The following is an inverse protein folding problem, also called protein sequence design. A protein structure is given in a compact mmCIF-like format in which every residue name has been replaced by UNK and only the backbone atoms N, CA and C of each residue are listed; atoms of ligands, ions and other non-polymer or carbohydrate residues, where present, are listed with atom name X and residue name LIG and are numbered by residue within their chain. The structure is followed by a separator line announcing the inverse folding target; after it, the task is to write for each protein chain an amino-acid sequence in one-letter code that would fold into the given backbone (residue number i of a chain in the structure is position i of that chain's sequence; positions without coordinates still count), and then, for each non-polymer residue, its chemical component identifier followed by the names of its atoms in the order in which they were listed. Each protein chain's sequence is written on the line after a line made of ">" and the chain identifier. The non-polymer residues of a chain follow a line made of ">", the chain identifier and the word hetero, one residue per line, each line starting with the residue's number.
data_IF_750293579937
#
_entry.id   IF_750293579937
#
_cell.length_a   1.000
_cell.length_b   1.000
_cell.length_c   1.000
_cell.angle_alpha   90.00
_cell.angle_beta   90.00
_cell.angle_gamma   90.00
#
_symmetry.space_group_name_H-M   'P 1'
#
loop_
_entity.id
_entity.type
_entity.pdbx_description
1 polymer ?
#
# COMPACT_ATOMS: atom_id res chain seq x y z
N UNK A 1 -16.24 -6.39 -21.19
CA UNK A 1 -15.52 -6.28 -19.92
C UNK A 1 -14.30 -6.98 -19.92
N UNK A 2 -13.58 -6.54 -20.17
CA UNK A 2 -11.76 -7.45 -20.34
C UNK A 2 -11.75 -7.90 -18.26
N UNK A 3 -11.91 -8.83 -18.09
CA UNK A 3 -11.31 -8.65 -17.35
C UNK A 3 -9.92 -8.79 -16.88
N UNK A 4 -9.74 -8.12 -15.85
CA UNK A 4 -7.83 -7.54 -15.96
C UNK A 4 -7.41 -8.54 -15.04
N UNK A 5 -6.53 -9.07 -15.28
CA UNK A 5 -6.12 -10.64 -14.85
C UNK A 5 -4.45 -9.56 -14.30
N UNK A 6 -4.07 -9.65 -12.95
CA UNK A 6 -2.71 -9.60 -12.56
C UNK A 6 -1.98 -10.25 -12.98
N UNK A 7 -0.83 -9.58 -13.03
CA UNK A 7 0.36 -10.36 -13.65
C UNK A 7 0.76 -11.15 -12.53
N UNK A 8 0.31 -10.93 -11.37
CA UNK A 8 0.92 -11.58 -10.36
C UNK A 8 0.18 -12.95 -10.08
N UNK A 9 -1.21 -13.21 -10.55
CA UNK A 9 -2.45 -14.36 -10.48
C UNK A 9 -1.56 -15.56 -10.85
N UNK A 10 -0.89 -15.75 -11.55
CA UNK A 10 -0.40 -16.87 -11.76
C UNK A 10 0.93 -17.43 -10.87
N UNK A 11 1.60 -16.22 -10.19
CA UNK A 11 2.87 -16.33 -9.46
C UNK A 11 1.65 -16.99 -7.73
N UNK A 12 1.12 -16.49 -7.85
CA UNK A 12 0.22 -16.90 -6.33
C UNK A 12 -0.40 -17.86 -6.46
N UNK A 13 -1.08 -18.34 -7.89
CA UNK A 13 -1.72 -19.45 -7.48
C UNK A 13 -0.50 -20.64 -7.83
N UNK A 14 0.08 -20.86 -8.35
CA UNK A 14 1.53 -21.86 -8.23
C UNK A 14 1.97 -22.04 -6.78
N UNK A 15 1.83 -21.06 -6.10
CA UNK A 15 2.62 -21.12 -4.70
C UNK A 15 1.31 -22.14 -2.92
N UNK A 16 0.25 -21.19 -4.05
CA UNK A 16 -1.32 -21.90 -3.08
C UNK A 16 -1.24 -23.62 -3.35
N UNK A 17 -0.67 -24.21 -4.60
CA UNK A 17 -0.25 -25.22 -4.66
C UNK A 17 0.88 -25.88 -4.00
N UNK A 18 1.79 -25.48 -3.84
CA UNK A 18 2.98 -25.40 -2.58
C UNK A 18 2.54 -25.63 -1.09
N UNK A 19 1.46 -25.16 -0.84
CA UNK A 19 1.27 -24.90 0.69
C UNK A 19 0.65 -25.42 1.42
N UNK A 20 -0.18 -26.48 0.89
CA UNK A 20 -1.16 -27.24 1.51
C UNK A 20 -0.69 -28.64 2.30
N UNK A 21 0.50 -28.41 2.33
CA UNK A 21 1.09 -29.51 3.55
C UNK A 21 0.76 -29.48 4.85
N UNK A 22 0.84 -28.20 5.74
CA UNK A 22 0.39 -27.84 6.86
C UNK A 22 -0.14 -27.48 7.58
N UNK A 23 -1.01 -27.81 8.08
CA UNK A 23 -2.55 -27.67 8.97
C UNK A 23 -2.07 -26.86 10.17
N UNK A 24 -1.05 -26.23 10.31
CA UNK A 24 -0.53 -24.73 11.72
C UNK A 24 -1.03 -23.55 10.59
N UNK A 25 -1.28 -22.81 12.38
CA UNK A 25 -1.51 -21.48 11.87
C UNK A 25 -0.32 -20.79 10.93
N UNK A 26 -0.50 -20.30 9.31
CA UNK A 26 1.05 -19.86 8.55
C UNK A 26 1.76 -19.04 9.46
N UNK A 27 3.11 -19.10 9.84
CA UNK A 27 3.99 -17.58 10.26
C UNK A 27 3.74 -17.00 8.82
N UNK A 28 3.92 -16.99 8.21
CA UNK A 28 3.92 -16.14 7.00
C UNK A 28 2.49 -16.17 6.14
N UNK A 29 1.87 -15.11 5.71
CA UNK A 29 0.73 -15.02 5.02
C UNK A 29 1.00 -13.85 3.53
N UNK A 30 1.22 -14.32 2.61
CA UNK A 30 1.25 -13.52 1.58
C UNK A 30 -0.31 -13.42 0.23
N UNK A 31 -1.00 -12.20 0.11
CA UNK A 31 -1.78 -11.86 -0.67
C UNK A 31 -1.72 -10.64 -1.51
N UNK A 32 -2.22 -10.53 -2.67
CA UNK A 32 -2.35 -9.70 -3.54
C UNK A 32 -3.88 -9.13 -2.94
N UNK A 33 -3.24 -7.76 -2.72
CA UNK A 33 -5.00 -6.91 -2.58
C UNK A 33 -4.93 -6.22 -4.58
N UNK A 34 -6.40 -6.94 -5.01
CA UNK A 34 -6.68 -6.07 -6.26
C UNK A 34 -7.72 -5.36 -6.09
N UNK A 35 -8.39 -4.45 -6.85
CA UNK A 35 -9.03 -3.15 -7.25
C UNK A 35 -9.03 -2.45 -6.01
N UNK A 36 -8.32 -2.10 -5.70
CA UNK A 36 -7.72 -0.70 -4.67
C UNK A 36 -7.73 0.21 -5.81
N UNK A 37 -8.61 1.33 -4.84
CA UNK A 37 -8.86 2.41 -6.42
C UNK A 37 -7.79 3.56 -5.52
N UNK A 38 -6.82 4.05 -6.31
CA UNK A 38 -5.76 5.09 -5.51
C UNK A 38 -5.97 5.91 -6.86
N UNK A 39 -6.09 7.36 -5.50
CA UNK A 39 -6.06 8.75 -6.62
C UNK A 39 -4.79 9.52 -6.21
N UNK A 40 -4.12 9.86 -6.86
CA UNK A 40 -2.93 10.77 -5.99
C UNK A 40 -3.47 11.90 -6.47
N UNK A 41 -3.83 12.98 -4.93
CA UNK A 41 -3.47 15.10 -5.22
C UNK A 41 -2.51 15.26 -5.37
N UNK A 42 -2.05 16.52 -5.74
CA UNK A 42 -0.68 17.53 -5.86
C UNK A 42 -1.86 18.53 -5.65
N UNK A 43 -1.15 19.48 -4.68
CA UNK A 43 -1.52 20.79 -3.81
C UNK A 43 0.00 21.72 -3.38
N UNK A 44 0.01 22.51 -4.01
CA UNK A 44 1.03 23.15 -3.06
C UNK A 44 1.32 23.68 -1.59
N UNK A 45 2.06 23.92 -0.90
CA UNK A 45 1.95 24.13 0.38
C UNK A 45 1.67 25.58 1.24
N UNK A 46 1.05 26.12 0.19
CA UNK A 46 -0.03 27.57 0.38
C UNK A 46 -1.46 27.06 0.73
N UNK A 47 -1.63 25.92 0.02
CA UNK A 47 -2.95 25.31 -0.39
C UNK A 47 -3.82 24.52 0.64
N UNK A 48 -2.57 24.04 1.89
CA UNK A 48 -3.08 23.01 2.56
C UNK A 48 -4.45 23.20 3.23
N UNK A 49 -4.34 24.52 4.42
CA UNK A 49 -5.71 25.41 4.42
C UNK A 49 -6.71 24.58 3.91
N UNK A 50 -6.58 24.68 2.28
CA UNK A 50 -7.97 24.62 1.18
C UNK A 50 -7.89 22.38 1.00
N UNK A 51 -6.88 21.61 1.05
CA UNK A 51 -6.42 20.40 1.20
C UNK A 51 -7.14 19.51 2.21
N UNK A 52 -7.03 20.42 3.69
CA UNK A 52 -7.88 19.72 4.69
C UNK A 52 -8.99 19.97 5.07
N UNK A 53 -9.45 21.18 4.10
CA UNK A 53 -11.16 21.46 4.19
C UNK A 53 -11.65 20.38 3.37
N UNK A 54 -11.13 19.66 2.24
CA UNK A 54 -11.24 19.00 1.46
C UNK A 54 -11.58 17.59 1.97
N UNK A 55 -10.24 17.14 2.69
CA UNK A 55 -10.21 15.76 3.29
C UNK A 55 -11.49 16.18 4.00
N UNK A 56 -12.08 16.77 4.61
CA UNK A 56 -13.02 16.92 6.15
C UNK A 56 -14.56 17.02 5.35
N UNK A 57 -14.12 17.00 3.67
CA UNK A 57 -15.89 17.25 3.46
C UNK A 57 -16.18 15.38 2.98
N UNK A 58 -14.64 14.80 2.74
CA UNK A 58 -14.59 13.11 2.59
C UNK A 58 -14.68 12.14 3.73
N UNK A 59 -14.93 12.95 4.85
CA UNK A 59 -15.12 12.60 6.30
C UNK A 59 -13.67 12.06 7.30
N UNK A 60 -12.70 12.93 6.42
CA UNK A 60 -11.33 12.63 7.34
C UNK A 60 -10.80 13.77 8.16
N UNK A 61 -10.49 13.60 9.12
CA UNK A 61 -10.06 14.68 10.72
C UNK A 61 -9.53 15.38 9.94
N UNK A 62 -8.32 15.42 9.14
CA UNK A 62 -7.00 16.35 8.94
C UNK A 62 -6.19 15.52 7.46
N UNK A 63 -5.27 16.72 7.28
CA UNK A 63 -4.46 16.27 6.35
C UNK A 63 -3.36 16.02 7.16
N UNK A 64 -3.09 14.81 6.81
CA UNK A 64 -2.02 14.21 7.61
C UNK A 64 -0.35 14.22 7.71
N UNK A 65 0.25 14.11 8.73
CA UNK A 65 1.87 14.66 8.85
C UNK A 65 2.35 13.53 7.87
N UNK A 66 3.64 13.99 7.49
CA UNK A 66 4.55 13.42 6.19
C UNK A 66 4.81 11.83 7.25
N UNK A 67 4.82 10.83 6.22
CA UNK A 67 4.64 9.15 6.46
C UNK A 67 3.79 8.99 7.39
N UNK A 68 2.41 9.29 7.10
CA UNK A 68 1.25 8.87 8.14
C UNK A 68 0.25 8.59 7.18
N UNK A 69 -0.49 7.33 7.53
CA UNK A 69 -1.80 6.64 6.48
C UNK A 69 -2.94 7.72 7.99
N UNK A 70 -3.75 7.90 7.53
CA UNK A 70 -5.44 8.05 8.17
C UNK A 70 -6.16 7.15 7.80
N UNK A 71 -7.13 5.95 7.84
CA UNK A 71 -8.19 5.84 8.04
C UNK A 71 -9.72 6.51 7.98
N UNK A 72 -10.49 6.57 6.77
CA UNK A 72 -11.92 6.95 7.17
C UNK A 72 -12.81 5.86 7.28
N UNK A 73 -14.32 6.23 7.14
CA UNK A 73 -15.28 5.37 7.03
C UNK A 73 -14.89 4.69 5.44
N UNK A 74 -14.82 4.79 4.65
CA UNK A 74 -15.16 4.60 2.66
C UNK A 74 -13.71 5.00 1.84
N UNK A 75 -12.80 6.09 3.04
CA UNK A 75 -11.48 6.37 2.12
C UNK A 75 -10.79 6.41 3.17
N UNK A 76 -9.41 6.18 2.54
CA UNK A 76 -8.20 6.67 3.52
C UNK A 76 -7.24 7.79 3.10
N UNK A 77 -6.57 8.05 3.63
CA UNK A 77 -5.84 9.08 2.98
C UNK A 77 -3.98 8.78 3.61
N UNK A 78 -3.23 8.73 2.64
CA UNK A 78 -1.87 8.75 3.30
C UNK A 78 -0.88 10.06 2.55
N UNK A 79 -0.08 10.87 3.07
CA UNK A 79 0.64 11.26 3.10
C UNK A 79 2.02 11.22 2.28
N UNK A 80 2.49 11.37 0.78
CA UNK A 80 3.45 10.56 0.15
C UNK A 80 4.76 10.92 0.28
N UNK A 81 4.21 12.38 0.33
CA UNK A 81 5.24 13.49 -0.12
C UNK A 81 4.95 14.61 0.38
N UNK A 82 5.50 16.07 0.52
CA UNK A 82 5.11 16.96 1.10
C UNK A 82 4.11 17.76 0.71
N UNK A 83 3.39 17.72 -0.58
CA UNK A 83 2.78 18.29 -1.66
C UNK A 83 1.61 17.43 -2.65
N UNK A 84 2.11 15.73 -1.73
CA UNK A 84 1.65 15.05 -2.39
C UNK A 84 0.35 13.89 -1.65
N UNK A 85 -0.96 13.65 -1.78
CA UNK A 85 -1.21 12.49 -1.01
C UNK A 85 -1.78 12.11 -1.92
N UNK A 86 -2.20 10.53 -1.58
CA UNK A 86 -3.01 9.56 -1.98
C UNK A 86 -3.88 9.21 -1.40
N UNK A 87 -5.50 9.36 -2.09
CA UNK A 87 -6.45 8.95 -1.42
C UNK A 87 -6.68 7.26 -2.16
N UNK A 88 -6.80 6.49 -1.15
CA UNK A 88 -7.15 4.75 -1.21
C UNK A 88 -8.79 4.81 -1.05
N UNK A 89 -9.67 4.28 -1.46
CA UNK A 89 -11.06 4.30 -1.66
C UNK A 89 -11.46 5.01 -2.79
N UNK A 90 -12.79 4.51 -3.15
CA UNK A 90 -13.85 5.31 -4.08
C UNK A 90 -13.54 6.89 -4.06
N UNK A 91 -13.35 7.62 -4.98
CA UNK A 91 -13.30 9.16 -4.78
C UNK A 91 -14.43 9.12 -5.47
N UNK A 92 -15.43 10.12 -4.75
CA UNK A 92 -16.72 10.65 -5.54
C UNK A 92 -16.51 12.14 -5.94
N UNK A 93 -16.82 12.09 -6.84
CA UNK A 93 -16.24 13.52 -7.92
C UNK A 93 -16.29 15.01 -7.41
N UNK A 94 -16.01 15.00 -6.38
CA UNK A 94 -15.89 16.22 -5.38
C UNK A 94 -14.43 16.82 -5.60
N UNK A 95 -13.80 16.16 -5.98
CA UNK A 95 -11.82 16.79 -6.16
C UNK A 95 -11.97 17.97 -7.24
N UNK A 96 -12.61 17.47 -8.09
CA UNK A 96 -12.55 18.58 -9.29
C UNK A 96 -13.01 20.42 -8.64
N UNK A 97 -13.56 20.28 -7.95
CA UNK A 97 -14.46 21.44 -7.48
C UNK A 97 -13.16 21.97 -6.21
N UNK A 98 -12.56 21.33 -5.85
CA UNK A 98 -11.20 22.04 -4.97
C UNK A 98 -9.89 22.13 -6.22
N UNK A 99 -10.21 21.85 -7.25
CA UNK A 99 -8.98 22.35 -8.61
C UNK A 99 -7.92 21.62 -7.91
N UNK A 100 -7.82 20.30 -7.24
CA UNK A 100 -6.35 19.51 -7.35
C UNK A 100 -6.37 18.93 -8.51
N UNK A 101 -5.20 18.42 -8.98
CA UNK A 101 -5.04 17.83 -9.94
C UNK A 101 -5.10 16.38 -9.75
N UNK A 102 -5.99 15.50 -9.88
CA UNK A 102 -6.26 14.07 -9.47
C UNK A 102 -5.53 13.12 -10.40
N UNK A 103 -4.68 12.40 -10.26
CA UNK A 103 -3.81 11.21 -11.17
C UNK A 103 -4.48 9.61 -10.72
N UNK A 104 -5.28 8.97 -11.57
CA UNK A 104 -5.32 7.38 -11.20
C UNK A 104 -4.51 7.03 -11.07
N UNK A 105 -3.65 6.02 -10.10
CA UNK A 105 -2.66 5.23 -9.72
C UNK A 105 -2.90 3.66 -9.78
N UNK A 106 -4.73 3.71 -9.52
CA UNK A 106 -5.27 1.90 -9.77
C UNK A 106 -4.38 0.97 -10.40
N UNK A 107 -4.57 1.67 -11.50
CA UNK A 107 -3.80 0.33 -12.53
C UNK A 107 -1.86 0.21 -12.52
N UNK A 108 -1.49 1.59 -11.52
CA UNK A 108 -0.50 2.06 -11.93
C UNK A 108 0.54 0.82 -10.48
N UNK A 109 0.00 0.96 -9.74
CA UNK A 109 0.70 -0.39 -8.21
C UNK A 109 -0.41 -1.40 -8.40
N UNK A 110 0.78 -2.38 -8.14
CA UNK A 110 0.10 -3.68 -7.05
C UNK A 110 0.28 -3.50 -5.68
N UNK A 111 -0.46 -3.94 -5.05
CA UNK A 111 -0.60 -4.42 -3.57
C UNK A 111 -0.08 -5.39 -3.06
N UNK A 112 0.78 -6.09 -2.31
CA UNK A 112 0.90 -6.88 -1.88
C UNK A 112 0.55 -6.75 -0.17
N UNK A 113 -0.61 -7.97 0.32
CA UNK A 113 0.01 -7.94 2.05
C UNK A 113 0.57 -8.81 2.72
N UNK A 114 1.54 -8.89 3.29
CA UNK A 114 1.89 -9.59 4.06
C UNK A 114 1.55 -9.59 5.85
N UNK A 115 1.15 -10.69 6.10
CA UNK A 115 0.73 -11.00 7.73
C UNK A 115 1.15 -12.36 8.39
N UNK A 116 0.73 -12.51 9.53
CA UNK A 116 1.50 -13.38 10.21
C UNK A 116 2.30 -13.24 11.42
N UNK A 117 2.76 -14.37 12.03
CA UNK A 117 2.97 -14.26 13.64
C UNK A 117 5.05 -13.51 12.36
N UNK A 118 5.46 -14.24 11.96
CA UNK A 118 6.97 -13.28 11.23
C UNK A 118 6.77 -12.70 10.35
N UNK A 119 6.10 -11.81 9.68
CA UNK A 119 5.51 -10.52 9.08
C UNK A 119 6.83 -10.01 9.41
N UNK A 120 7.12 -9.33 10.46
CA UNK A 120 7.95 -8.32 11.02
C UNK A 120 9.35 -8.70 10.49
N UNK A 121 10.07 -10.17 10.99
CA UNK A 121 11.25 -10.39 10.37
C UNK A 121 11.25 -10.56 8.91
N UNK A 122 10.46 -10.70 8.34
CA UNK A 122 10.30 -10.50 6.75
C UNK A 122 10.91 -9.77 6.35
N UNK A 123 9.70 -8.74 7.05
CA UNK A 123 9.52 -6.93 6.56
C UNK A 123 11.11 -6.34 6.62
N UNK A 124 12.15 -6.98 7.97
CA UNK A 124 13.50 -6.43 8.40
C UNK A 124 14.54 -6.90 7.73
N UNK A 125 13.76 -8.00 6.54
CA UNK A 125 14.80 -8.50 5.71
C UNK A 125 15.06 -7.68 4.36
N UNK A 126 13.86 -7.45 4.06
CA UNK A 126 12.97 -7.05 2.79
C UNK A 126 13.78 -5.17 2.25
N UNK A 127 13.91 -4.77 3.54
CA UNK A 127 13.91 -2.89 3.28
C UNK A 127 14.21 -2.78 4.82
N UNK A 128 15.50 -1.87 4.49
CA UNK A 128 16.34 -0.76 5.85
C UNK A 128 15.22 0.16 6.79
N UNK A 129 13.85 -0.33 7.04
CA UNK A 129 13.26 0.78 8.01
C UNK A 129 12.72 -0.23 9.11
N UNK A 130 12.55 0.86 10.28
CA UNK A 130 12.79 0.36 11.60
C UNK A 130 11.40 0.37 11.83
N UNK A 131 10.52 -0.42 11.77
CA UNK A 131 9.05 -0.64 11.44
C UNK A 131 8.44 -0.55 13.54
N UNK A 132 9.18 -0.55 14.36
CA UNK A 132 9.50 -0.33 15.58
C UNK A 132 9.04 1.09 16.15
N UNK A 133 9.08 1.54 15.51
CA UNK A 133 8.77 3.19 15.12
C UNK A 133 7.40 3.18 14.73
N UNK A 134 6.31 3.68 16.06
CA UNK A 134 5.06 3.89 16.21
C UNK A 134 4.60 5.38 15.89
N UNK A 135 5.35 6.18 15.51
CA UNK A 135 5.18 7.49 15.29
C UNK A 135 4.74 7.65 13.30
N UNK A 136 5.32 6.52 13.23
CA UNK A 136 5.16 6.63 11.24
C UNK A 136 3.83 5.17 10.76
N UNK A 137 3.67 5.22 10.09
CA UNK A 137 2.65 4.11 9.74
C UNK A 137 2.38 3.83 8.42
N UNK A 138 3.45 4.78 7.50
CA UNK A 138 3.37 4.59 6.13
C UNK A 138 5.10 5.17 5.54
N UNK A 139 5.82 4.26 5.23
CA UNK A 139 6.81 4.75 5.03
C UNK A 139 7.48 4.56 3.05
N UNK A 140 7.76 5.53 3.15
CA UNK A 140 8.69 5.32 0.86
C UNK A 140 9.96 5.08 1.60
N UNK A 141 10.34 3.61 0.73
CA UNK A 141 11.20 2.90 1.34
C UNK A 141 11.91 1.90 -0.19
N UNK A 142 12.73 1.26 -0.16
CA UNK A 142 13.13 0.43 -1.05
C UNK A 142 13.01 -0.92 -0.65
N UNK A 143 12.74 -1.95 -1.92
CA UNK A 143 12.74 -3.53 -1.67
C UNK A 143 13.49 -3.37 -2.84
N UNK A 144 14.72 -4.45 -2.86
CA UNK A 144 15.30 -4.74 -4.06
C UNK A 144 15.46 -3.90 -5.00
N UNK A 145 16.48 -2.65 -5.02
CA UNK A 145 16.40 -1.41 -5.59
C UNK A 145 14.92 -0.88 -5.71
N UNK A 146 13.97 -1.09 -5.78
CA UNK A 146 12.79 -0.78 -6.67
C UNK A 146 12.07 0.16 -5.44
N UNK A 147 11.58 1.29 -5.51
CA UNK A 147 10.86 2.37 -4.40
C UNK A 147 9.64 2.05 -4.51
N UNK A 148 9.16 1.28 -3.38
CA UNK A 148 8.14 1.10 -2.83
C UNK A 148 7.36 2.19 -1.91
N UNK A 149 5.97 1.91 -1.43
CA UNK A 149 5.63 2.44 0.19
C UNK A 149 5.08 1.40 0.67
N UNK A 150 5.59 1.66 1.76
CA UNK A 150 4.88 0.55 2.78
C UNK A 150 3.65 0.76 4.36
N UNK A 151 2.44 0.82 3.87
CA UNK A 151 1.40 0.99 5.07
C UNK A 151 1.80 0.06 6.39
N UNK A 152 2.33 0.05 7.33
CA UNK A 152 2.18 -0.31 8.29
C UNK A 152 1.05 -0.95 9.53
N UNK A 153 0.20 -1.74 9.13
CA UNK A 153 -1.09 -2.01 10.10
C UNK A 153 -0.55 -2.72 11.57
N UNK A 154 -1.24 -2.76 12.14
CA UNK A 154 -1.49 -3.64 13.84
C UNK A 154 -0.39 -4.96 13.36
N UNK A 155 -1.18 -5.79 12.52
CA UNK A 155 -0.84 -7.37 12.18
C UNK A 155 -0.41 -7.67 10.80
N UNK A 156 -0.08 -6.07 10.18
CA UNK A 156 -0.10 -6.67 8.65
C UNK A 156 0.98 -6.08 8.37
N UNK A 157 1.45 -6.03 6.82
CA UNK A 157 2.03 -4.94 5.70
C UNK A 157 1.59 -4.91 4.27
N UNK A 158 0.89 -3.46 3.80
CA UNK A 158 0.05 -3.26 2.89
C UNK A 158 1.74 -2.68 1.94
N UNK A 159 2.03 -3.32 0.97
CA UNK A 159 3.48 -2.83 0.49
C UNK A 159 2.76 -2.61 -1.17
N UNK A 160 2.80 -1.60 -1.67
CA UNK A 160 2.69 -0.48 -2.59
C UNK A 160 3.39 -0.69 -3.69
N UNK A 161 3.81 -1.48 -4.86
CA UNK A 161 4.90 -1.73 -5.69
C UNK A 161 4.32 -1.08 -6.64
N UNK A 162 5.15 0.04 -7.62
CA UNK A 162 4.86 0.35 -9.08
C UNK A 162 4.97 -0.99 -9.65
N UNK A 163 3.52 -0.93 -10.85
CA UNK A 163 3.52 -2.31 -11.53
C UNK A 163 4.31 -2.75 -12.30
N UNK A 164 5.07 -2.25 -13.00
CA UNK A 164 5.76 -2.36 -13.67
C UNK A 164 7.27 -3.60 -13.06
N UNK A 165 7.68 -3.60 -12.04
CA UNK A 165 8.36 -4.30 -10.79
C UNK A 165 7.61 -5.50 -9.92
N UNK A 166 6.23 -5.29 -10.29
CA UNK A 166 5.26 -6.18 -9.48
C UNK A 166 5.29 -7.88 -9.58
N UNK A 167 5.67 -7.92 -10.50
CA UNK A 167 6.23 -10.15 -10.55
C UNK A 167 7.62 -9.74 -9.76
N UNK A 168 8.60 -9.02 -9.94
CA UNK A 168 9.78 -9.51 -9.44
C UNK A 168 10.14 -8.90 -8.21
N UNK A 169 9.63 -8.42 -7.62
CA UNK A 169 8.90 -7.70 -6.04
C UNK A 169 8.28 -8.92 -5.48
N UNK A 170 7.28 -9.32 -5.84
CA UNK A 170 6.38 -10.77 -5.32
C UNK A 170 7.28 -11.58 -5.29
N UNK A 171 8.08 -11.91 -6.63
CA UNK A 171 8.81 -13.61 -6.18
C UNK A 171 10.05 -13.42 -5.03
N UNK A 172 10.83 -11.79 -5.10
CA UNK A 172 11.53 -11.80 -3.80
C UNK A 172 10.88 -11.44 -2.62
N UNK A 173 9.62 -11.20 -2.36
CA UNK A 173 9.29 -11.35 -1.10
C UNK A 173 9.06 -12.61 -0.63
N UNK A 174 8.21 -13.82 -1.78
CA UNK A 174 8.05 -15.34 -1.58
C UNK A 174 9.31 -15.92 -1.15
N UNK A 175 10.07 -15.33 -2.11
CA UNK A 175 12.29 -15.85 -1.55
C UNK A 175 11.89 -15.94 -0.33
N UNK A 176 12.22 -14.62 0.07
CA UNK A 176 12.37 -14.06 1.23
C UNK A 176 11.53 -15.04 2.30
N UNK A 177 10.42 -14.73 2.39
CA UNK A 177 9.17 -15.58 3.24
C UNK A 177 9.06 -16.88 3.44
N UNK A 178 10.12 -17.54 2.35
CA UNK A 178 10.14 -18.85 2.11
C UNK A 178 10.76 -19.73 3.24
N UNK A 179 12.05 -18.85 4.09
CA UNK A 179 12.83 -19.41 4.57
C UNK A 179 12.42 -19.31 6.26
N UNK A 180 10.75 -18.97 6.69
CA UNK A 180 10.04 -18.73 7.99
C UNK A 180 9.19 -19.82 7.95
N UNK A 181 8.96 -21.19 7.35
CA UNK A 181 8.17 -22.21 7.36
C UNK A 181 8.66 -23.45 8.45
#
# INVERSE_FOLDING_TARGET
>A
MDEYQSGLESLFARRQEMSHKDSGNPDVIISEQRHVMITQLSFFTSETAKMTKFLSSLGLSALPSYSQFKSGKNIAVARVEMEKIWLIGQLKSTAKAYKFYPLDLSSARNIIRLSGTRADDVMARLCAVDFRDNTRNFFATSIHHVGVHVHKQKDAYEIYIPRSFGETIAEYILDISSQYH
#
